data_IF_522627502020
#
_entry.id   IF_522627502020
#
_cell.length_a   1.000
_cell.length_b   1.000
_cell.length_c   1.000
_cell.angle_alpha   90.00
_cell.angle_beta   90.00
_cell.angle_gamma   90.00
#
_symmetry.space_group_name_H-M   'P 1'
#
loop_
_entity.id
_entity.type
_entity.pdbx_description
1 polymer ?
#
# COMPACT_ATOMS: atom_id res chain seq x y z
N UNK A 1 -5.85 -21.54 16.75
CA UNK A 1 -5.66 -20.80 15.41
C UNK A 1 -5.48 -21.70 13.93
N UNK A 2 -6.06 -21.46 13.15
CA UNK A 2 -5.42 -21.79 11.62
C UNK A 2 -4.36 -21.27 11.15
N UNK A 3 -3.29 -21.85 10.87
CA UNK A 3 -2.18 -21.35 10.54
C UNK A 3 -2.75 -20.64 9.20
N UNK A 4 -2.49 -19.25 9.06
CA UNK A 4 -3.01 -18.26 7.46
C UNK A 4 -1.14 -18.14 6.76
N UNK A 5 -0.11 -18.82 7.54
CA UNK A 5 1.07 -18.80 7.04
C UNK A 5 1.41 -19.00 5.91
N UNK A 6 0.87 -20.69 5.71
CA UNK A 6 0.94 -21.33 4.29
C UNK A 6 0.33 -21.20 3.05
N UNK A 7 -0.84 -20.03 3.47
CA UNK A 7 -1.25 -19.12 2.43
C UNK A 7 -0.63 -18.21 1.90
N UNK A 8 0.37 -17.58 2.43
CA UNK A 8 0.87 -15.99 2.07
C UNK A 8 2.15 -16.48 1.28
N UNK A 9 2.82 -17.77 0.93
CA UNK A 9 3.77 -17.99 0.22
C UNK A 9 3.86 -17.97 -0.92
N UNK A 10 2.63 -18.02 -1.67
CA UNK A 10 2.85 -17.31 -3.27
C UNK A 10 3.32 -16.30 -3.07
N UNK A 11 2.65 -15.12 -2.37
CA UNK A 11 3.26 -13.97 -2.34
C UNK A 11 4.59 -13.75 -1.82
N UNK A 12 5.14 -14.26 -0.74
CA UNK A 12 6.51 -14.28 -0.04
C UNK A 12 7.32 -14.49 -1.95
N UNK A 13 7.47 -15.72 -2.34
CA UNK A 13 7.68 -15.88 -3.74
C UNK A 13 7.60 -15.26 -4.59
N UNK A 14 6.46 -14.29 -5.03
CA UNK A 14 6.68 -13.23 -5.98
C UNK A 14 7.33 -11.64 -5.73
N UNK A 15 7.56 -11.31 -3.90
CA UNK A 15 8.13 -10.95 -3.59
C UNK A 15 10.17 -11.09 -3.86
N UNK A 16 10.13 -12.53 -3.36
CA UNK A 16 11.84 -12.76 -3.34
C UNK A 16 11.85 -12.46 -5.30
N UNK A 17 11.07 -12.89 -5.86
CA UNK A 17 12.07 -13.21 -7.45
C UNK A 17 11.66 -11.81 -7.99
N UNK A 18 11.14 -10.92 -7.73
CA UNK A 18 10.64 -9.58 -8.02
C UNK A 18 12.32 -9.16 -7.54
N UNK A 19 12.42 -9.19 -6.91
CA UNK A 19 13.91 -8.36 -5.71
C UNK A 19 15.12 -9.03 -6.14
N UNK A 20 15.11 -10.12 -6.71
CA UNK A 20 16.33 -11.16 -7.23
C UNK A 20 16.43 -10.86 -8.92
N UNK A 21 15.02 -10.39 -9.52
CA UNK A 21 15.29 -9.91 -11.03
C UNK A 21 15.20 -8.43 -10.99
N UNK A 22 15.12 -7.93 -10.43
CA UNK A 22 14.87 -6.51 -10.63
C UNK A 22 15.94 -5.56 -9.68
N UNK A 23 17.01 -6.39 -8.82
CA UNK A 23 17.26 -5.53 -7.48
C UNK A 23 18.30 -4.05 -7.59
N UNK A 24 18.62 -3.86 -8.65
CA UNK A 24 19.78 -2.72 -9.39
C UNK A 24 19.23 -1.80 -10.34
N UNK A 25 18.73 -2.14 -11.62
CA UNK A 25 18.39 -0.86 -12.28
C UNK A 25 17.19 -1.96 -13.53
N UNK A 26 16.18 -1.60 -13.71
CA UNK A 26 15.23 -1.77 -14.81
C UNK A 26 14.63 -1.09 -15.52
N UNK A 27 14.87 -0.78 -17.04
CA UNK A 27 14.70 -0.08 -17.51
C UNK A 27 12.85 -0.28 -17.66
N UNK A 28 11.62 0.83 -17.75
CA UNK A 28 10.46 0.28 -17.99
C UNK A 28 10.00 -0.55 -18.86
N UNK A 29 9.78 -1.14 -18.87
CA UNK A 29 8.80 -2.87 -19.87
C UNK A 29 8.05 -3.46 -18.95
N UNK A 30 7.30 -4.20 -20.44
CA UNK A 30 5.95 -5.08 -20.04
C UNK A 30 6.15 -5.88 -19.18
N UNK A 31 7.08 -5.90 -19.08
CA UNK A 31 8.01 -7.53 -18.06
C UNK A 31 8.07 -7.26 -16.98
N UNK A 32 8.89 -6.35 -16.79
CA UNK A 32 9.01 -5.50 -15.26
C UNK A 32 7.64 -4.95 -14.32
N UNK A 33 7.04 -4.36 -15.41
CA UNK A 33 5.37 -4.02 -14.79
C UNK A 33 4.74 -5.36 -14.08
N UNK A 34 4.62 -6.14 -14.98
CA UNK A 34 3.83 -7.75 -14.80
C UNK A 34 4.40 -8.54 -13.40
N UNK A 35 5.94 -8.18 -13.16
CA UNK A 35 6.53 -8.88 -12.25
C UNK A 35 6.02 -7.91 -10.84
N UNK A 36 6.41 -6.94 -10.87
CA UNK A 36 5.71 -5.45 -10.12
C UNK A 36 4.59 -5.57 -9.20
N UNK A 37 3.67 -6.12 -10.13
CA UNK A 37 2.47 -6.39 -10.01
C UNK A 37 1.86 -7.60 -9.59
N UNK A 38 2.76 -8.82 -9.48
CA UNK A 38 2.61 -10.25 -9.46
C UNK A 38 2.47 -10.16 -8.17
N UNK A 39 2.98 -9.41 -6.48
CA UNK A 39 2.92 -9.72 -5.22
C UNK A 39 1.43 -9.48 -5.11
N UNK A 40 0.92 -8.04 -5.42
CA UNK A 40 -0.56 -7.55 -5.35
C UNK A 40 -1.58 -8.51 -5.51
N UNK A 41 -1.53 -8.96 -7.16
CA UNK A 41 -2.31 -10.07 -7.41
C UNK A 41 -2.66 -11.26 -6.67
N UNK A 42 -1.07 -11.51 -5.95
CA UNK A 42 -1.16 -12.77 -4.95
C UNK A 42 -2.01 -12.38 -4.14
N UNK A 43 -1.81 -11.51 -3.18
CA UNK A 43 -2.69 -11.12 -2.18
C UNK A 43 -4.54 -10.43 -2.29
N UNK A 44 -4.80 -10.21 -4.02
CA UNK A 44 -6.04 -10.34 -4.20
C UNK A 44 -6.68 -11.92 -4.21
N UNK A 45 -5.66 -12.66 -4.45
CA UNK A 45 -6.03 -14.19 -4.99
C UNK A 45 -6.29 -14.51 -3.56
N UNK A 46 -5.51 -14.20 -2.67
CA UNK A 46 -5.40 -14.97 -1.50
C UNK A 46 -6.94 -14.06 -0.36
N UNK A 47 -7.13 -12.79 -1.11
CA UNK A 47 -8.24 -12.29 -0.38
C UNK A 47 -9.68 -12.74 -0.75
N UNK A 48 -10.03 -13.22 -1.94
CA UNK A 48 -10.50 -13.87 -2.97
C UNK A 48 -10.67 -14.99 -2.02
N UNK A 49 -10.22 -16.12 -1.88
CA UNK A 49 -9.91 -17.62 -1.88
C UNK A 49 -10.34 -17.84 -0.35
N UNK A 50 -9.88 -16.88 0.64
CA UNK A 50 -10.18 -17.04 2.17
C UNK A 50 -10.86 -15.74 2.89
N UNK A 51 -11.34 -14.21 2.27
CA UNK A 51 -11.54 -13.15 2.59
C UNK A 51 -13.68 -13.44 2.80
N UNK A 52 -13.96 -14.26 1.73
CA UNK A 52 -15.70 -14.70 1.70
C UNK A 52 -16.36 -15.16 2.42
N UNK A 53 -15.68 -15.74 4.01
CA UNK A 53 -16.62 -16.23 4.61
C UNK A 53 -17.65 -15.07 5.85
N UNK A 54 -18.47 -15.37 6.25
CA UNK A 54 -19.59 -14.40 6.91
C UNK A 54 -19.21 -12.70 7.27
N UNK A 55 -20.84 -12.36 7.38
CA UNK A 55 -21.01 -11.47 6.98
C UNK A 55 -20.58 -9.91 7.34
N UNK A 56 -19.54 -9.87 8.31
CA UNK A 56 -19.19 -8.38 8.80
C UNK A 56 -17.43 -8.69 7.95
N UNK A 57 -16.90 -9.79 7.91
CA UNK A 57 -15.72 -9.86 7.49
C UNK A 57 -15.59 -9.62 5.55
N UNK A 58 -17.11 -10.01 5.40
CA UNK A 58 -17.40 -9.55 4.14
C UNK A 58 -17.00 -7.91 3.51
N UNK A 59 -17.22 -6.99 4.48
CA UNK A 59 -17.47 -5.44 4.16
C UNK A 59 -15.57 -5.14 4.53
N UNK A 60 -15.04 -5.67 5.59
CA UNK A 60 -13.54 -5.76 5.46
C UNK A 60 -13.01 -6.25 4.02
N UNK A 61 -13.19 -7.50 3.78
CA UNK A 61 -12.63 -7.99 2.58
C UNK A 61 -12.81 -7.57 1.59
N UNK A 62 -13.70 -6.80 1.17
CA UNK A 62 -14.29 -5.83 -0.14
C UNK A 62 -13.25 -4.22 0.05
N UNK A 63 -13.48 -3.96 0.90
CA UNK A 63 -12.68 -2.80 1.30
C UNK A 63 -11.10 -2.54 0.73
N UNK A 64 -10.62 -4.43 1.56
CA UNK A 64 -8.45 -4.17 1.23
C UNK A 64 -8.57 -4.74 -0.33
N UNK A 65 -9.64 -5.59 -0.76
CA UNK A 65 -9.78 -5.74 -2.18
C UNK A 65 -9.34 -4.79 -3.23
N UNK A 66 -10.73 -3.85 -2.73
CA UNK A 66 -10.36 -2.15 -3.48
C UNK A 66 -9.26 -1.22 -3.29
N UNK A 67 -8.42 -1.64 -1.99
CA UNK A 67 -7.56 -1.15 -2.33
C UNK A 67 -6.08 -1.64 -2.97
N UNK A 68 -6.13 -2.73 -2.73
CA UNK A 68 -5.39 -3.90 -3.55
C UNK A 68 -5.41 -3.56 -4.55
N UNK A 69 -6.97 -3.53 -5.32
CA UNK A 69 -6.60 -3.05 -7.00
C UNK A 69 -6.61 -1.73 -7.22
N UNK A 70 -6.52 -0.89 -6.60
CA UNK A 70 -5.82 0.32 -6.58
C UNK A 70 -4.00 0.49 -6.43
N UNK A 71 -3.74 -0.66 -5.69
CA UNK A 71 -2.30 -0.46 -5.34
C UNK A 71 -1.51 -1.13 -6.33
N UNK A 72 -2.40 -2.45 -7.19
CA UNK A 72 -1.81 -2.76 -8.29
C UNK A 72 -1.69 -1.58 -9.74
N UNK A 73 -2.87 -0.90 -9.31
CA UNK A 73 -2.78 0.12 -10.55
C UNK A 73 -1.58 1.11 -10.37
N UNK A 74 -1.64 1.86 -9.19
CA UNK A 74 -0.23 2.38 -9.11
C UNK A 74 1.06 2.05 -9.17
N UNK A 75 1.14 0.51 -8.80
CA UNK A 75 2.23 -0.16 -9.09
C UNK A 75 2.53 -0.24 -10.45
N UNK A 76 1.51 -0.50 -11.63
CA UNK A 76 1.33 -0.44 -12.97
C UNK A 76 1.81 1.29 -13.97
N UNK A 77 1.37 2.30 -12.86
CA UNK A 77 1.70 3.57 -13.57
C UNK A 77 3.47 4.09 -12.47
N UNK A 78 3.56 3.68 -11.63
CA UNK A 78 5.13 4.02 -11.05
C UNK A 78 6.32 2.96 -11.88
N UNK A 79 5.94 2.14 -12.61
CA UNK A 79 6.53 1.88 -13.30
C UNK A 79 7.51 2.46 -14.68
N UNK A 80 6.24 3.55 -14.94
CA UNK A 80 6.49 4.75 -15.83
C UNK A 80 6.29 6.10 -14.92
N UNK A 81 7.32 6.02 -13.98
CA UNK A 81 7.32 7.13 -13.22
C UNK A 81 7.85 8.46 -13.89
N UNK A 82 8.47 8.46 -15.51
CA UNK A 82 8.83 9.42 -15.86
C UNK A 82 7.65 10.28 -16.40
N UNK A 83 6.41 9.67 -16.72
CA UNK A 83 5.21 10.31 -17.06
C UNK A 83 4.04 10.24 -15.73
N UNK A 84 4.19 9.47 -15.24
CA UNK A 84 2.48 8.64 -14.32
C UNK A 84 3.10 8.78 -13.18
N UNK A 85 4.25 9.18 -12.50
CA UNK A 85 4.32 9.50 -11.13
C UNK A 85 3.13 9.88 -10.41
N UNK A 86 2.82 10.92 -10.24
CA UNK A 86 1.52 11.84 -9.78
C UNK A 86 0.20 10.41 -10.10
N UNK A 87 0.08 10.32 -10.44
CA UNK A 87 -1.01 9.50 -10.87
C UNK A 87 -0.87 8.09 -10.39
N UNK A 88 0.31 7.63 -10.16
CA UNK A 88 0.82 6.46 -9.19
C UNK A 88 0.54 6.86 -8.19
N UNK A 89 0.70 7.94 -7.43
CA UNK A 89 0.58 8.33 -5.73
C UNK A 89 -0.75 8.47 -5.55
N UNK A 90 -1.38 9.10 -6.15
CA UNK A 90 -2.98 9.18 -6.08
C UNK A 90 -3.38 7.90 -6.38
N UNK A 91 -3.16 7.06 -7.32
CA UNK A 91 -4.30 5.89 -6.92
C UNK A 91 -3.49 4.99 -5.95
N UNK A 92 -2.27 5.00 -5.16
CA UNK A 92 -1.71 4.50 -4.01
C UNK A 92 -2.81 5.29 -2.65
N UNK A 93 -2.79 7.13 -2.95
CA UNK A 93 -3.38 7.13 -1.94
C UNK A 93 -5.14 7.36 -1.69
N UNK A 94 -5.83 6.52 -2.68
CA UNK A 94 -7.14 6.35 -2.96
C UNK A 94 -6.74 4.74 -2.48
N UNK A 95 -5.76 3.98 -2.67
CA UNK A 95 -6.06 2.76 -1.99
C UNK A 95 -6.05 2.80 -0.28
N UNK A 96 -5.02 3.88 0.15
CA UNK A 96 -4.90 3.79 1.73
C UNK A 96 -6.30 4.52 1.92
N UNK A 97 -6.96 5.54 1.61
CA UNK A 97 -8.49 5.12 1.80
C UNK A 97 -9.29 4.37 2.13
N UNK A 98 -9.23 3.29 1.23
CA UNK A 98 -9.77 2.18 1.19
C UNK A 98 -9.29 1.10 2.48
N UNK A 99 -7.78 1.16 2.42
CA UNK A 99 -7.35 0.22 3.55
C UNK A 99 -7.70 0.98 5.14
N UNK A 100 -8.10 2.50 4.99
CA UNK A 100 -7.98 3.08 6.71
C UNK A 100 -9.81 2.71 6.60
N UNK A 101 -10.88 2.93 5.84
CA UNK A 101 -11.83 2.70 6.02
C UNK A 101 -12.34 1.09 6.04
N UNK A 102 -11.38 0.31 5.48
CA UNK A 102 -11.29 -1.41 6.20
C UNK A 102 -10.80 -1.72 7.22
N UNK A 103 -10.26 -0.80 7.92
CA UNK A 103 -9.62 -1.04 9.71
C UNK A 103 -10.78 -0.40 10.35
N UNK A 104 -11.42 1.06 10.15
CA UNK A 104 -12.43 1.22 10.29
C UNK A 104 -12.16 2.49 11.87
N UNK A 105 -12.97 3.34 12.39
CA UNK A 105 -12.82 4.21 13.05
C UNK A 105 -12.61 3.34 14.77
N UNK A 106 -13.24 2.36 15.11
CA UNK A 106 -13.39 1.98 16.60
C UNK A 106 -12.43 0.92 16.85
N UNK A 107 -11.13 0.52 17.89
CA UNK A 107 -11.06 1.95 18.49
C UNK A 107 -10.61 3.05 18.39
N UNK A 108 -11.01 4.19 19.00
CA UNK A 108 -9.57 5.08 18.53
C UNK A 108 -8.46 5.04 20.07
N UNK A 109 -7.34 4.73 19.23
CA UNK A 109 -6.02 4.93 20.03
C UNK A 109 -5.34 5.85 20.12
N UNK A 110 -5.71 6.86 20.76
CA UNK A 110 -4.86 8.32 20.28
C UNK A 110 -2.80 7.64 20.66
N UNK A 111 -2.70 6.91 21.67
CA UNK A 111 -1.21 6.92 21.59
C UNK A 111 -0.43 6.29 20.47
N UNK A 112 -1.53 4.94 19.69
CA UNK A 112 -1.30 4.86 18.13
C UNK A 112 -0.40 5.85 17.43
N UNK A 113 -1.94 6.62 17.18
CA UNK A 113 -1.53 8.11 16.60
C UNK A 113 -0.36 8.93 16.89
N UNK A 114 -0.13 9.18 17.92
CA UNK A 114 0.87 10.22 18.57
C UNK A 114 2.25 9.70 17.31
N UNK A 115 2.48 8.15 17.92
CA UNK A 115 3.77 7.38 17.50
C UNK A 115 3.72 7.36 15.98
N UNK A 116 2.35 7.39 15.21
CA UNK A 116 2.37 7.00 13.71
C UNK A 116 2.52 9.07 13.31
N UNK A 117 2.08 9.49 13.72
CA UNK A 117 2.10 11.12 13.66
C UNK A 117 4.18 11.65 13.55
N UNK A 118 4.45 11.43 14.63
CA UNK A 118 5.39 11.86 15.34
C UNK A 118 6.71 11.16 14.16
N UNK A 119 6.32 9.50 13.48
CA UNK A 119 7.07 8.94 12.57
C UNK A 119 7.27 9.11 11.47
N UNK A 120 5.68 9.76 10.80
CA UNK A 120 5.31 10.70 9.57
C UNK A 120 6.25 12.09 9.76
N UNK A 121 5.93 12.74 10.61
CA UNK A 121 6.82 13.78 10.65
C UNK A 121 8.68 13.99 10.28
N UNK A 122 9.00 12.93 11.11
CA UNK A 122 9.91 12.44 10.72
C UNK A 122 10.60 12.04 9.61
N UNK A 123 9.97 11.27 8.91
CA UNK A 123 10.20 10.64 7.43
C UNK A 123 9.59 12.08 6.23
N UNK A 124 8.74 12.73 6.91
CA UNK A 124 8.30 14.18 6.05
C UNK A 124 9.62 14.74 5.97
N UNK A 125 10.27 15.47 7.28
CA UNK A 125 11.44 16.04 7.14
C UNK A 125 12.39 15.59 6.03
N UNK A 126 12.82 14.08 6.43
CA UNK A 126 14.23 14.05 5.69
C UNK A 126 13.45 13.97 4.37
N UNK A 127 12.41 13.75 4.15
CA UNK A 127 11.87 13.61 2.48
C UNK A 127 11.89 15.02 1.72
N UNK A 128 11.44 16.05 2.48
CA UNK A 128 11.74 17.12 1.87
C UNK A 128 12.73 17.71 1.74
N UNK A 129 13.73 17.78 2.21
CA UNK A 129 15.16 18.46 2.19
C UNK A 129 15.95 17.69 1.16
N UNK A 130 15.13 16.64 0.01
CA UNK A 130 15.72 16.35 -1.18
C UNK A 130 14.07 16.46 -2.50
N UNK A 131 13.55 17.29 -2.05
CA UNK A 131 12.28 18.11 -2.79
C UNK A 131 12.60 19.53 -3.35
N UNK A 132 12.60 19.71 -4.28
CA UNK A 132 12.97 21.41 -4.43
C UNK A 132 11.44 21.71 -5.30
N UNK A 133 10.61 21.10 -5.43
CA UNK A 133 9.08 21.38 -6.29
C UNK A 133 8.21 22.09 -4.54
N UNK A 134 8.18 23.28 -4.59
CA UNK A 134 7.03 23.06 -3.40
C UNK A 134 5.72 22.55 -3.40
N UNK A 135 5.37 22.11 -5.12
CA UNK A 135 3.98 21.82 -4.54
C UNK A 135 3.89 19.93 -4.63
N UNK A 136 5.01 19.27 -5.17
CA UNK A 136 5.05 18.33 -4.79
C UNK A 136 5.29 17.76 -3.52
N UNK A 137 6.09 18.44 -3.23
CA UNK A 137 6.30 18.74 -1.11
C UNK A 137 5.40 18.77 -0.67
N UNK A 138 4.25 19.56 -0.69
CA UNK A 138 2.72 19.71 -0.28
C UNK A 138 1.85 18.28 -0.30
N UNK A 139 2.38 17.69 -2.01
CA UNK A 139 1.48 16.30 -2.42
C UNK A 139 2.17 15.33 -1.62
N UNK A 140 3.52 15.18 -1.22
CA UNK A 140 4.31 13.91 -0.58
C UNK A 140 3.54 14.40 0.76
N UNK A 141 3.38 15.66 1.42
CA UNK A 141 3.14 15.32 3.13
C UNK A 141 1.54 14.99 3.22
N UNK A 142 0.74 15.72 2.44
CA UNK A 142 -0.92 15.20 2.36
C UNK A 142 -0.48 13.27 2.09
N UNK A 143 0.48 12.64 1.45
CA UNK A 143 0.62 11.33 1.41
C UNK A 143 1.03 10.48 2.48
N UNK A 144 2.18 11.27 2.96
CA UNK A 144 2.89 11.19 4.57
C UNK A 144 1.53 10.55 5.47
N UNK A 145 0.56 11.51 5.44
CA UNK A 145 -0.72 11.80 6.50
C UNK A 145 -1.18 10.41 6.34
N UNK A 146 -1.61 10.38 4.80
CA UNK A 146 -2.88 9.14 4.83
C UNK A 146 -2.47 7.93 5.22
N UNK A 147 -0.65 7.90 4.47
CA UNK A 147 0.03 6.11 5.56
C UNK A 147 -0.05 6.02 7.09
N UNK A 148 0.06 7.18 7.69
CA UNK A 148 0.43 7.37 9.06
C UNK A 148 -1.12 7.14 9.35
N UNK A 149 -1.87 7.90 9.02
CA UNK A 149 -3.27 7.78 9.69
C UNK A 149 -3.97 5.75 8.88
N UNK A 150 -3.48 5.31 7.98
CA UNK A 150 -3.96 3.90 7.52
C UNK A 150 -3.09 3.37 8.28
N UNK A 151 -1.64 3.46 8.69
CA UNK A 151 -1.25 2.61 10.12
C UNK A 151 -1.29 2.29 11.13
N UNK A 152 -2.09 3.57 11.86
CA UNK A 152 -2.81 4.19 12.66
C UNK A 152 -4.30 3.46 13.20
N UNK A 153 -4.80 3.06 11.93
CA UNK A 153 -6.00 2.50 11.88
C UNK A 153 -5.49 0.89 12.26
N UNK A 154 -4.73 0.68 11.23
CA UNK A 154 -4.00 -1.24 11.54
C UNK A 154 -3.88 -0.97 12.81
N UNK A 155 -2.98 -0.72 13.98
CA UNK A 155 -2.35 -0.94 14.97
C UNK A 155 -3.61 -0.99 15.67
N UNK A 156 -4.78 -0.20 15.97
CA UNK A 156 -4.93 0.44 16.77
C UNK A 156 -6.93 -0.73 16.84
N UNK A 157 -6.77 -1.59 15.70
CA UNK A 157 -7.65 -2.62 15.56
C UNK A 157 -7.04 -4.09 15.77
#
# INVERSE_FOLDING_TARGET
>A
LKSVGPKLVPFFKTVSIFFVLFGEESHPSIFYCIVKCLPIISLMLFVLLHGMSLNEYYRYARYILIGLFFSCLGDAFLVYKKYYFEVGILMFAIAQIYYSRAFGWRPFNPYAGTVFLVLGCIVYSYIKDGIDDYVLSYIVGCYVALISTMAWRAVAR
#
